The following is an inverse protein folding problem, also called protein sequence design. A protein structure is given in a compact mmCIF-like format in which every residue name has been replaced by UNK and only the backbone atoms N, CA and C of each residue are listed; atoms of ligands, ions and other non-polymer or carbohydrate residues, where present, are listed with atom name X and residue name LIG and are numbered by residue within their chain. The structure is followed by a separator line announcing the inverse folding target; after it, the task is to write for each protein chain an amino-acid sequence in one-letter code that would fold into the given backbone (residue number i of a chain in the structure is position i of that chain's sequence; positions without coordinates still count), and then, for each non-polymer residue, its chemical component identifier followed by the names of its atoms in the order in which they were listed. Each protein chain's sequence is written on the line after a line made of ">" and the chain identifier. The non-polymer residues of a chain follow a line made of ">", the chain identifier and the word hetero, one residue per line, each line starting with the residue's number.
data_IF_509038018591
#
_entry.id   IF_509038018591
#
_cell.length_a   1.000
_cell.length_b   1.000
_cell.length_c   1.000
_cell.angle_alpha   90.00
_cell.angle_beta   90.00
_cell.angle_gamma   90.00
#
_symmetry.space_group_name_H-M   'P 1'
#
loop_
_entity.id
_entity.type
_entity.pdbx_description
1 polymer ?
#
# COMPACT_ATOMS: atom_id res chain seq x y z
N UNK A 1 -4.40 8.65 -15.92
CA UNK A 1 -3.54 9.49 -14.53
C UNK A 1 -3.57 8.89 -13.39
N UNK A 2 -2.50 8.50 -12.71
CA UNK A 2 -2.43 8.28 -11.44
C UNK A 2 -1.92 8.90 -11.05
N UNK A 3 -3.27 9.74 -9.37
CA UNK A 3 -2.60 10.71 -8.68
C UNK A 3 -2.58 10.42 -7.16
N UNK A 4 -2.32 11.43 -6.25
CA UNK A 4 -2.41 11.10 -4.95
C UNK A 4 -3.49 11.41 -4.58
N UNK A 5 -3.78 10.41 -3.84
CA UNK A 5 -5.06 10.90 -3.29
C UNK A 5 -4.88 11.63 -1.95
N UNK A 6 -4.18 12.69 -1.66
CA UNK A 6 -3.99 13.06 -0.49
C UNK A 6 -5.08 14.17 0.14
N UNK A 7 -6.23 14.50 -0.94
CA UNK A 7 -7.16 15.21 -0.26
C UNK A 7 -8.62 14.11 -0.30
N UNK A 8 -8.80 13.36 -1.49
CA UNK A 8 -9.56 12.42 -1.82
C UNK A 8 -9.75 11.64 -0.76
N UNK A 9 -8.69 11.41 -0.05
CA UNK A 9 -8.17 9.81 1.03
C UNK A 9 -7.98 8.52 0.04
N UNK A 10 -8.74 8.55 -1.03
CA UNK A 10 -9.06 6.99 -1.27
C UNK A 10 -9.47 7.25 -3.11
N UNK A 11 -8.82 6.64 -4.00
CA UNK A 11 -8.68 6.90 -5.12
C UNK A 11 -8.95 4.96 -5.82
N UNK A 12 -10.30 4.48 -6.37
CA UNK A 12 -10.16 3.73 -6.94
C UNK A 12 -9.64 3.54 -8.58
N UNK A 13 -9.17 2.27 -9.04
CA UNK A 13 -8.48 2.38 -10.16
C UNK A 13 -8.60 0.96 -10.87
N UNK A 14 -9.50 0.71 -11.85
CA UNK A 14 -10.25 -0.30 -12.85
C UNK A 14 -8.97 -0.56 -13.80
N UNK A 15 -8.64 -2.13 -13.56
CA UNK A 15 -7.60 -3.05 -14.51
C UNK A 15 -7.49 -4.84 -14.29
N UNK A 16 -6.71 -5.17 -14.28
CA UNK A 16 -6.77 -6.37 -14.44
C UNK A 16 -6.85 -7.35 -13.13
N UNK A 17 -6.38 -6.23 -11.83
CA UNK A 17 -6.48 -6.18 -10.80
C UNK A 17 -7.03 -4.73 -10.16
N UNK A 18 -7.92 -4.28 -9.67
CA UNK A 18 -9.03 -3.39 -9.05
C UNK A 18 -7.61 -2.77 -7.62
N UNK A 19 -7.56 -1.43 -7.89
CA UNK A 19 -7.01 -1.00 -7.39
C UNK A 19 -7.59 -0.07 -6.44
N UNK A 20 -7.39 -0.36 -5.16
CA UNK A 20 -7.76 0.60 -3.81
C UNK A 20 -6.57 1.62 -3.13
N UNK A 21 -6.40 2.60 -3.71
CA UNK A 21 -5.07 3.68 -3.46
C UNK A 21 -5.53 4.70 -2.42
N UNK A 22 -4.95 4.44 -1.08
CA UNK A 22 -5.68 5.31 -0.30
C UNK A 22 -4.41 6.05 0.81
N UNK A 23 -4.35 7.27 1.34
CA UNK A 23 -3.24 7.76 1.81
C UNK A 23 -3.93 8.71 2.58
N UNK A 24 -3.46 8.03 3.87
CA UNK A 24 -3.56 7.86 5.52
C UNK A 24 -2.99 9.23 6.12
N UNK A 25 -2.09 9.96 5.79
CA UNK A 25 -1.49 11.22 5.56
C UNK A 25 -2.51 12.29 6.84
N UNK A 26 -3.33 12.45 6.30
CA UNK A 26 -4.49 13.88 6.89
C UNK A 26 -5.51 13.33 7.77
N UNK A 27 -5.82 11.45 7.95
CA UNK A 27 -6.48 11.08 9.05
C UNK A 27 -6.06 11.27 10.29
N UNK A 28 -6.94 11.74 11.32
CA UNK A 28 -6.55 11.82 12.36
C UNK A 28 -7.02 10.83 13.46
N UNK A 29 -7.67 9.62 12.90
CA UNK A 29 -7.89 8.43 13.81
C UNK A 29 -8.07 6.99 13.33
N UNK A 30 -8.11 5.58 13.39
CA UNK A 30 -8.22 4.80 13.33
C UNK A 30 -10.03 4.47 12.59
N UNK A 31 -11.09 5.32 13.50
CA UNK A 31 -12.76 5.21 13.07
C UNK A 31 -12.60 6.20 11.37
N UNK A 32 -11.68 6.80 10.98
CA UNK A 32 -11.58 7.50 9.78
C UNK A 32 -11.11 6.71 8.93
N UNK A 33 -10.51 5.83 9.70
CA UNK A 33 -9.57 4.44 8.80
C UNK A 33 -11.09 3.42 8.19
N UNK A 34 -11.44 2.91 9.47
CA UNK A 34 -12.46 2.56 8.85
C UNK A 34 -13.70 2.98 8.36
N UNK A 35 -14.06 3.95 8.24
CA UNK A 35 -14.64 4.83 7.46
C UNK A 35 -14.52 4.73 6.22
N UNK A 36 -13.03 4.49 5.70
CA UNK A 36 -12.88 4.94 4.46
C UNK A 36 -12.96 3.80 3.44
N UNK A 37 -13.81 2.61 4.02
CA UNK A 37 -14.28 1.10 3.40
C UNK A 37 -13.31 0.80 2.45
N UNK A 38 -12.07 0.46 2.99
CA UNK A 38 -10.78 -0.41 2.19
C UNK A 38 -11.10 -1.81 2.26
N UNK A 39 -12.12 -2.41 3.61
CA UNK A 39 -12.19 -3.64 4.15
C UNK A 39 -13.37 -4.04 3.10
N UNK A 40 -14.30 -3.44 2.55
CA UNK A 40 -15.18 -3.66 1.22
C UNK A 40 -14.66 -4.07 -0.17
N UNK A 41 -13.83 -2.88 -0.51
CA UNK A 41 -12.89 -3.20 -1.46
C UNK A 41 -12.07 -4.39 -1.48
N UNK A 42 -11.45 -4.43 -0.61
CA UNK A 42 -10.60 -6.00 -0.44
C UNK A 42 -11.25 -7.08 -0.76
N UNK A 43 -12.49 -7.13 0.09
CA UNK A 43 -13.84 -8.15 0.21
C UNK A 43 -13.84 -8.38 -1.80
N UNK A 44 -13.85 -7.09 -2.56
CA UNK A 44 -14.48 -6.88 -3.76
C UNK A 44 -13.00 -7.59 -4.57
N UNK A 45 -12.44 -7.89 -3.94
CA UNK A 45 -10.55 -8.74 -4.26
C UNK A 45 -9.96 -7.64 -5.23
N UNK A 46 -9.89 -6.20 -4.81
CA UNK A 46 -8.92 -5.15 -5.09
C UNK A 46 -7.73 -5.14 -4.13
N UNK A 47 -6.50 -4.67 -5.19
CA UNK A 47 -5.46 -4.60 -3.88
C UNK A 47 -5.19 -3.42 -3.89
N UNK A 48 -5.29 -3.34 -2.28
CA UNK A 48 -5.14 -1.67 -1.23
C UNK A 48 -3.21 -1.56 -1.52
N UNK A 49 -3.50 -0.34 -1.52
CA UNK A 49 -2.20 0.31 -1.48
C UNK A 49 -2.21 1.37 -0.78
N UNK A 50 -1.41 1.30 0.60
CA UNK A 50 -1.74 2.73 1.29
C UNK A 50 -0.19 3.90 1.63
N UNK A 51 -0.68 4.95 1.23
CA UNK A 51 0.40 5.63 1.52
C UNK A 51 0.36 5.78 3.38
N UNK A 52 1.29 6.34 4.30
CA UNK A 52 1.68 6.60 5.47
C UNK A 52 0.54 5.08 6.33
N UNK A 53 0.49 4.17 5.98
CA UNK A 53 0.26 3.22 6.87
C UNK A 53 0.93 2.93 8.01
N UNK A 54 2.05 2.98 8.10
CA UNK A 54 2.37 3.28 9.20
C UNK A 54 2.05 4.12 10.75
N UNK A 55 1.33 5.00 10.33
CA UNK A 55 0.73 5.72 10.97
C UNK A 55 -0.29 5.22 12.12
N UNK A 56 -1.23 4.16 11.50
CA UNK A 56 -2.02 3.46 11.91
C UNK A 56 -1.54 1.82 12.24
N UNK A 57 -1.39 1.73 13.10
CA UNK A 57 -0.86 0.37 13.93
C UNK A 57 -2.03 -0.73 13.66
N UNK A 58 -3.40 -0.60 13.49
CA UNK A 58 -4.08 -1.57 13.36
C UNK A 58 -4.09 -2.02 11.82
N UNK A 59 -3.49 -1.42 11.00
CA UNK A 59 -3.21 -1.72 9.86
C UNK A 59 -2.55 -2.98 9.56
N UNK A 60 -1.26 -3.34 10.12
CA UNK A 60 -0.85 -4.59 10.76
C UNK A 60 -1.08 -5.93 10.11
N UNK A 61 -2.19 -5.56 10.57
CA UNK A 61 -2.92 -7.48 10.40
C UNK A 61 -2.95 -7.44 8.79
N UNK A 62 -3.75 -6.21 8.09
CA UNK A 62 -4.28 -5.97 6.93
C UNK A 62 -3.11 -6.41 5.87
N UNK A 63 -1.75 -6.15 6.16
CA UNK A 63 -0.57 -5.44 5.19
C UNK A 63 -0.23 -6.83 4.92
N UNK A 64 0.36 -7.80 3.93
CA UNK A 64 1.31 -8.65 3.39
C UNK A 64 3.10 -7.52 3.14
N UNK A 65 2.96 -6.70 2.57
CA UNK A 65 4.17 -6.28 2.24
C UNK A 65 4.16 -4.74 2.79
N UNK A 66 5.28 -4.41 3.19
CA UNK A 66 5.61 -2.96 3.60
C UNK A 66 6.50 -2.57 2.55
N UNK A 67 7.09 -1.50 2.06
CA UNK A 67 7.41 -0.43 1.48
C UNK A 67 7.79 0.51 1.77
N UNK A 68 9.26 0.58 2.58
CA UNK A 68 10.02 1.91 3.08
C UNK A 68 10.80 2.45 1.90
N UNK A 69 10.49 4.15 1.28
CA UNK A 69 10.93 4.62 0.00
C UNK A 69 12.40 5.58 0.89
N UNK A 70 13.38 5.92 0.93
CA UNK A 70 14.50 6.45 1.47
C UNK A 70 14.85 7.69 -0.04
N UNK A 71 15.13 8.29 0.81
CA UNK A 71 15.68 9.68 -0.61
C UNK A 71 17.85 9.71 0.02
N UNK A 72 17.99 8.97 -1.24
CA UNK A 72 19.75 8.69 -1.05
C UNK A 72 20.26 9.72 -2.02
N UNK A 73 19.66 10.58 -2.63
CA UNK A 73 20.31 11.75 -3.98
C UNK A 73 18.89 12.64 -4.10
N UNK A 74 19.39 14.04 -5.26
CA UNK A 74 18.32 14.21 -5.82
C UNK A 74 17.60 13.44 -6.99
N UNK A 75 18.43 12.12 -7.31
CA UNK A 75 17.98 11.53 -9.10
C UNK A 75 17.76 10.12 -8.07
N UNK A 76 18.56 9.71 -6.96
CA UNK A 76 18.22 8.18 -5.97
C UNK A 76 17.20 7.93 -4.93
N UNK A 77 16.72 7.29 -4.91
CA UNK A 77 15.81 6.29 -4.33
C UNK A 77 16.22 4.71 -4.02
N UNK A 78 16.18 4.73 -2.51
CA UNK A 78 16.05 3.25 -2.24
C UNK A 78 15.00 2.70 -1.76
N UNK A 79 14.17 1.68 -1.96
CA UNK A 79 13.51 0.66 -1.61
C UNK A 79 13.43 -0.21 -0.67
N UNK A 80 13.26 0.02 0.71
CA UNK A 80 13.03 -1.55 1.54
C UNK A 80 11.79 -2.09 1.63
N UNK A 81 11.60 -3.54 1.48
CA UNK A 81 10.44 -4.32 0.86
C UNK A 81 10.55 -4.95 2.27
N UNK A 82 9.79 -5.34 3.11
CA UNK A 82 9.56 -6.09 4.27
C UNK A 82 8.21 -7.20 4.51
N UNK A 83 8.31 -8.24 4.27
CA UNK A 83 7.09 -9.10 3.76
C UNK A 83 6.64 -9.24 4.96
N UNK A 84 5.45 -9.85 5.38
CA UNK A 84 4.23 -10.16 6.21
C UNK A 84 3.90 -11.33 6.12
N UNK A 85 3.41 -12.86 6.64
CA UNK A 85 3.53 -13.65 6.25
C UNK A 85 4.08 -14.44 5.11
N UNK A 86 3.21 -15.44 4.44
CA UNK A 86 3.59 -16.40 3.21
C UNK A 86 3.35 -15.56 2.18
N UNK A 87 2.23 -14.70 2.13
CA UNK A 87 1.89 -14.01 0.54
C UNK A 87 2.90 -12.59 0.60
N UNK A 88 3.16 -12.03 1.68
CA UNK A 88 4.50 -11.05 1.49
C UNK A 88 5.94 -12.31 0.91
N UNK A 89 6.02 -12.84 1.57
CA UNK A 89 7.38 -13.67 1.17
C UNK A 89 7.26 -14.24 -0.43
N UNK A 90 6.01 -14.57 -1.21
CA UNK A 90 6.08 -15.01 -2.22
C UNK A 90 5.63 -14.34 -2.97
N UNK A 91 5.65 -12.83 -2.87
CA UNK A 91 5.35 -11.45 -3.45
C UNK A 91 7.16 -10.44 -3.74
N UNK A 92 7.69 -11.07 -2.72
CA UNK A 92 9.15 -10.99 -2.55
C UNK A 92 9.96 -11.40 -3.45
N UNK A 93 9.50 -13.02 -3.33
CA UNK A 93 10.56 -13.63 -4.05
C UNK A 93 10.40 -13.60 -5.42
N UNK A 94 8.93 -13.76 -6.25
CA UNK A 94 8.76 -13.03 -7.66
C UNK A 94 9.49 -11.52 -8.28
N UNK A 95 9.65 -10.46 -6.98
CA UNK A 95 9.96 -9.74 -7.85
C UNK A 95 11.36 -9.91 -7.60
N UNK A 96 11.81 -10.47 -6.57
CA UNK A 96 13.60 -10.56 -6.94
C UNK A 96 13.83 -11.52 -8.38
N UNK A 97 12.97 -12.44 -8.59
CA UNK A 97 13.43 -12.88 -9.62
C UNK A 97 13.39 -12.49 -10.80
N UNK A 98 11.97 -10.91 -10.95
CA UNK A 98 12.10 -10.62 -12.22
C UNK A 98 13.44 -9.67 -12.33
N UNK A 99 14.23 -8.98 -11.40
CA UNK A 99 15.28 -7.85 -10.99
C UNK A 99 16.74 -8.72 -11.17
N UNK A 100 16.69 -10.53 -11.22
CA UNK A 100 18.07 -10.66 -11.77
C UNK A 100 18.60 -10.65 -13.08
N UNK A 101 17.72 -10.24 -13.71
CA UNK A 101 17.86 -9.72 -15.24
C UNK A 101 18.43 -8.80 -15.48
#
# INVERSE_FOLDING_TARGET
>A
AVTSPTFALLHQYQGRLPIAHADFYRLSDEVEVDELGVDELLEEGAVLLVEWGRKFPGMAGRMVLWIELEIVSDIARRARLYAQGARGDAIISAVRARFRG
#
